data_IF_356805275916
#
_entry.id   IF_356805275916
#
_cell.length_a   1.000
_cell.length_b   1.000
_cell.length_c   1.000
_cell.angle_alpha   90.00
_cell.angle_beta   90.00
_cell.angle_gamma   90.00
#
_symmetry.space_group_name_H-M   'P 1'
#
loop_
_entity.id
_entity.type
_entity.pdbx_description
1 polymer ?
#
# COMPACT_ATOMS: atom_id res chain seq x y z
N UNK A 1 19.56 -10.32 5.61
CA UNK A 1 18.46 -11.62 6.06
C UNK A 1 17.98 -12.32 5.24
N UNK A 2 17.75 -13.34 4.93
CA UNK A 2 16.18 -14.21 3.70
C UNK A 2 15.32 -13.93 4.12
N UNK A 3 14.72 -13.78 2.62
CA UNK A 3 13.39 -13.43 2.99
C UNK A 3 12.00 -13.83 3.83
N UNK A 4 12.35 -15.37 3.94
CA UNK A 4 11.15 -15.79 4.74
C UNK A 4 11.55 -15.20 6.40
N UNK A 5 12.44 -14.63 6.75
CA UNK A 5 12.97 -13.76 8.14
C UNK A 5 12.08 -12.39 8.08
N UNK A 6 12.56 -11.97 6.90
CA UNK A 6 11.79 -10.45 6.83
C UNK A 6 10.45 -10.54 6.25
N UNK A 7 10.01 -11.33 6.07
CA UNK A 7 8.21 -11.48 5.89
C UNK A 7 7.45 -11.94 7.17
N UNK A 8 8.21 -13.19 7.78
CA UNK A 8 7.93 -13.63 9.39
C UNK A 8 8.14 -11.69 10.50
N UNK A 9 8.97 -11.20 9.90
CA UNK A 9 8.99 -9.77 10.91
C UNK A 9 8.23 -8.81 10.41
N UNK A 10 7.52 -8.46 9.32
CA UNK A 10 6.37 -7.93 8.68
C UNK A 10 4.65 -8.29 8.96
N UNK A 11 5.07 -9.54 9.23
CA UNK A 11 3.81 -9.82 9.60
C UNK A 11 3.31 -10.04 11.43
N UNK A 12 4.18 -9.38 12.07
CA UNK A 12 3.83 -8.91 13.30
C UNK A 12 3.52 -7.67 13.43
N UNK A 13 3.39 -7.00 12.57
CA UNK A 13 2.86 -5.97 12.74
C UNK A 13 1.71 -4.97 12.42
N UNK A 14 0.97 -4.41 12.62
CA UNK A 14 -0.14 -3.73 12.34
C UNK A 14 0.02 -2.36 11.24
N UNK A 15 -0.56 -2.42 10.25
CA UNK A 15 -0.25 -1.33 9.21
C UNK A 15 -1.32 -0.17 9.21
N UNK A 16 -0.56 1.11 9.46
CA UNK A 16 -1.66 2.55 9.43
C UNK A 16 -2.10 2.27 7.31
N UNK A 17 -3.67 2.36 7.13
CA UNK A 17 -3.67 2.60 6.06
C UNK A 17 -3.18 3.74 5.34
N UNK A 18 -2.57 4.16 4.68
CA UNK A 18 -2.30 5.54 3.90
C UNK A 18 -1.94 6.33 4.93
N UNK A 19 -1.34 6.19 6.20
CA UNK A 19 -0.73 6.51 7.47
C UNK A 19 -2.04 6.70 8.21
N UNK A 20 -1.99 7.10 9.50
CA UNK A 20 -2.88 7.48 10.52
C UNK A 20 -3.36 8.66 10.71
N UNK A 21 -4.32 8.44 9.91
CA UNK A 21 -5.16 9.66 9.32
C UNK A 21 -6.17 10.02 9.97
N UNK A 22 -6.45 11.33 9.64
CA UNK A 22 -8.10 11.70 10.47
C UNK A 22 -8.47 12.74 9.88
N UNK A 23 -9.25 12.32 9.18
CA UNK A 23 -9.66 13.33 7.84
C UNK A 23 -11.07 14.37 8.61
N UNK A 24 -11.12 15.94 8.04
CA UNK A 24 -10.44 16.17 7.00
C UNK A 24 -9.19 17.14 7.35
N UNK A 25 -8.96 16.79 8.58
CA UNK A 25 -7.85 17.28 9.07
C UNK A 25 -6.27 17.09 8.58
N UNK A 26 -6.60 15.72 9.04
CA UNK A 26 -5.04 15.10 8.87
C UNK A 26 -5.68 13.92 7.61
N UNK A 27 -4.85 14.34 6.16
CA UNK A 27 -5.39 13.36 5.01
C UNK A 27 -4.55 12.45 4.68
N UNK A 28 -5.09 11.23 4.46
CA UNK A 28 -4.79 10.14 4.15
C UNK A 28 -3.24 10.69 3.24
N UNK A 29 -2.01 9.66 3.17
CA UNK A 29 -1.05 9.65 2.10
C UNK A 29 -0.49 11.67 2.57
N UNK A 30 -0.69 11.76 3.86
CA UNK A 30 0.11 13.26 4.04
C UNK A 30 1.19 12.88 5.08
N UNK A 31 2.56 14.05 5.36
CA UNK A 31 3.10 13.49 5.99
C UNK A 31 2.66 14.08 7.72
N UNK A 32 1.66 14.71 7.93
CA UNK A 32 1.22 14.72 9.24
C UNK A 32 0.55 12.88 9.90
N UNK A 33 -0.07 12.52 8.64
CA UNK A 33 -0.33 10.99 8.59
C UNK A 33 0.37 10.17 9.08
N UNK A 34 1.38 10.19 8.56
CA UNK A 34 3.09 9.40 8.46
C UNK A 34 3.92 9.71 9.93
N UNK A 35 3.86 11.01 10.12
CA UNK A 35 4.28 11.53 11.51
C UNK A 35 3.56 10.38 12.71
N UNK A 36 2.51 10.67 12.85
CA UNK A 36 1.40 10.06 13.80
C UNK A 36 1.66 8.82 13.61
N UNK A 37 1.83 7.73 12.71
CA UNK A 37 1.79 6.70 12.47
C UNK A 37 2.89 6.27 13.23
N UNK A 38 4.12 6.50 12.84
CA UNK A 38 5.36 6.88 13.58
C UNK A 38 5.75 6.35 14.93
N UNK A 39 4.81 7.75 15.86
CA UNK A 39 4.69 8.11 17.21
C UNK A 39 4.09 6.81 17.45
N UNK A 40 2.72 6.47 17.15
CA UNK A 40 2.13 5.50 18.05
C UNK A 40 2.98 3.59 17.41
N UNK A 41 4.13 3.75 16.82
CA UNK A 41 4.21 2.81 16.64
C UNK A 41 4.01 1.84 15.95
N UNK A 42 2.93 1.86 14.31
CA UNK A 42 2.37 0.94 13.72
C UNK A 42 3.19 1.32 12.75
N UNK A 43 3.43 0.17 11.79
CA UNK A 43 3.75 0.12 10.40
C UNK A 43 2.84 1.29 9.40
N UNK A 44 2.88 1.04 8.07
CA UNK A 44 2.91 2.26 7.25
C UNK A 44 2.51 1.59 6.38
N UNK A 45 1.11 1.69 5.81
CA UNK A 45 0.98 1.40 4.56
C UNK A 45 0.66 2.70 3.74
N UNK A 46 1.52 2.72 2.00
CA UNK A 46 0.96 4.33 1.58
C UNK A 46 1.10 3.38 0.06
N UNK A 47 0.44 4.47 -0.73
CA UNK A 47 0.84 4.39 -2.89
C UNK A 47 1.46 5.27 -3.39
N UNK A 48 2.03 5.02 -4.02
CA UNK A 48 3.24 5.60 -5.00
C UNK A 48 2.66 5.46 -6.42
N UNK A 49 3.07 6.85 -7.04
CA UNK A 49 2.38 7.03 -8.53
C UNK A 49 3.90 7.73 -9.29
N UNK A 50 3.73 7.50 -10.33
CA UNK A 50 5.16 8.02 -10.84
C UNK A 50 4.66 9.32 -11.46
N UNK A 51 5.27 10.47 -11.23
CA UNK A 51 4.84 11.94 -11.94
C UNK A 51 5.47 12.32 -13.31
N UNK A 52 5.06 13.39 -13.99
CA UNK A 52 5.73 13.40 -15.63
C UNK A 52 6.93 13.48 -15.69
N UNK A 53 7.77 13.68 -14.62
CA UNK A 53 9.15 14.44 -14.30
C UNK A 53 9.94 13.23 -13.70
N UNK A 54 9.20 12.01 -13.58
CA UNK A 54 10.20 10.77 -12.84
C UNK A 54 10.44 10.89 -11.40
N UNK A 55 9.09 11.32 -10.81
CA UNK A 55 9.49 11.46 -9.99
C UNK A 55 8.06 10.65 -8.65
N UNK A 56 8.34 9.87 -7.88
CA UNK A 56 7.41 9.19 -6.72
C UNK A 56 6.71 10.49 -5.57
N UNK A 57 5.43 10.46 -6.16
CA UNK A 57 4.09 10.82 -5.74
C UNK A 57 3.99 10.23 -4.41
N UNK A 58 3.38 10.59 -3.50
CA UNK A 58 2.66 9.56 -2.30
C UNK A 58 1.26 10.03 -2.11
N UNK A 59 0.17 9.15 -2.85
CA UNK A 59 -0.68 9.76 -3.48
C UNK A 59 -1.94 8.41 -3.96
N UNK A 60 -2.88 8.07 -3.67
CA UNK A 60 -3.38 6.77 -4.19
C UNK A 60 -4.39 6.69 -5.26
N UNK A 61 -5.00 8.24 -5.80
CA UNK A 61 -5.84 7.64 -6.84
C UNK A 61 -4.43 8.26 -7.75
N UNK A 62 -4.99 7.87 -9.22
CA UNK A 62 -4.38 8.71 -10.51
C UNK A 62 -5.02 10.27 -10.42
N UNK A 63 -5.97 10.30 -10.10
CA UNK A 63 -6.65 11.78 -10.50
C UNK A 63 -7.04 12.88 -9.12
N UNK A 64 -6.19 13.64 -9.28
CA UNK A 64 -6.53 14.53 -7.90
C UNK A 64 -7.78 15.12 -7.42
N UNK A 65 -8.62 14.62 -8.08
CA UNK A 65 -10.06 15.15 -8.37
C UNK A 65 -10.47 14.93 -6.06
N UNK A 66 -10.76 13.99 -5.79
CA UNK A 66 -11.27 13.48 -4.60
C UNK A 66 -10.41 13.82 -3.07
N UNK A 67 -8.99 14.40 -3.63
CA UNK A 67 -8.12 14.36 -2.91
C UNK A 67 -7.64 16.09 -2.11
N UNK A 68 -7.54 16.76 -3.74
CA UNK A 68 -7.22 18.33 -4.06
C UNK A 68 -8.39 18.78 -4.72
N UNK A 69 -9.36 18.47 -5.05
CA UNK A 69 -10.70 18.81 -5.59
C UNK A 69 -10.25 19.11 -6.96
N UNK A 70 -9.27 18.87 -7.51
CA UNK A 70 -8.98 19.57 -9.31
C UNK A 70 -8.81 18.52 -10.05
N UNK A 71 -9.62 17.81 -11.30
CA UNK A 71 -9.47 17.15 -12.03
C UNK A 71 -8.55 16.92 -12.98
N UNK A 72 -7.62 16.78 -12.35
CA UNK A 72 -5.97 16.57 -13.11
C UNK A 72 -5.51 15.08 -12.77
N UNK A 73 -4.76 14.82 -13.33
CA UNK A 73 -4.10 13.30 -13.00
C UNK A 73 -2.82 13.76 -12.57
N UNK A 74 -2.31 12.72 -11.95
CA UNK A 74 -0.90 13.22 -11.10
C UNK A 74 0.49 12.03 -12.28
N UNK A 75 0.35 11.36 -13.20
CA UNK A 75 1.12 11.38 -13.91
C UNK A 75 1.67 12.32 -14.90
N UNK A 76 0.56 13.37 -15.30
CA UNK A 76 0.42 14.39 -16.14
C UNK A 76 1.26 15.55 -15.46
N UNK A 77 1.38 15.68 -14.74
CA UNK A 77 2.34 16.75 -13.53
C UNK A 77 3.64 17.00 -13.21
N UNK A 78 4.10 17.03 -13.14
CA UNK A 78 5.69 17.32 -12.19
C UNK A 78 5.34 16.84 -10.45
N UNK A 79 5.89 17.10 -10.21
CA UNK A 79 6.16 17.03 -8.47
C UNK A 79 5.67 18.46 -8.21
N UNK A 80 6.23 19.27 -8.46
CA UNK A 80 6.33 20.72 -8.16
C UNK A 80 4.77 21.28 -8.64
N UNK A 81 4.61 20.96 -9.53
CA UNK A 81 2.77 21.43 -9.66
C UNK A 81 1.76 20.85 -8.96
N UNK A 82 2.35 19.37 -9.11
CA UNK A 82 1.35 18.74 -7.43
C UNK A 82 1.29 19.31 -6.52
N UNK A 83 2.53 19.62 -6.01
CA UNK A 83 2.46 20.11 -5.03
C UNK A 83 1.79 21.96 -4.39
N UNK A 84 0.88 22.35 -5.63
CA UNK A 84 0.00 23.35 -5.37
C UNK A 84 -0.64 23.46 -4.80
N UNK A 85 -1.21 21.94 -5.29
CA UNK A 85 -2.80 21.60 -4.57
C UNK A 85 -2.56 21.44 -2.98
N UNK A 86 -3.27 21.78 -2.75
CA UNK A 86 -3.82 21.09 -0.92
C UNK A 86 -4.46 19.39 -0.44
N UNK A 87 -4.18 19.26 -0.20
CA UNK A 87 -4.42 17.28 0.62
C UNK A 87 -5.69 18.02 1.60
N UNK A 88 -7.49 17.56 0.76
CA UNK A 88 -8.31 18.01 1.89
C UNK A 88 -8.76 19.34 1.97
N UNK A 89 -9.25 19.83 3.41
CA UNK A 89 -9.24 21.12 4.07
C UNK A 89 -8.38 20.77 4.95
N UNK A 90 -7.09 21.08 4.71
CA UNK A 90 -5.90 20.99 5.17
C UNK A 90 -4.50 21.82 3.96
N UNK A 91 -3.29 22.16 4.91
CA UNK A 91 -2.05 22.70 4.67
C UNK A 91 -1.15 21.78 3.99
N UNK A 92 -1.41 20.31 4.17
CA UNK A 92 -0.42 19.21 3.91
C UNK A 92 -0.52 19.15 2.40
N UNK A 93 0.29 19.24 1.75
CA UNK A 93 0.94 18.83 0.72
C UNK A 93 1.64 16.99 0.19
N UNK A 94 1.01 16.88 -1.69
CA UNK A 94 1.68 15.81 -2.16
C UNK A 94 2.73 15.43 -1.67
N UNK A 95 3.31 14.33 -0.50
CA UNK A 95 4.77 14.08 -0.81
C UNK A 95 5.64 13.33 -1.49
N UNK A 96 6.45 13.96 -1.20
CA UNK A 96 7.97 13.43 -2.21
C UNK A 96 7.85 11.49 -1.41
N UNK A 97 8.11 10.49 -2.34
CA UNK A 97 8.55 9.12 -1.42
C UNK A 97 10.18 9.62 -0.49
N UNK A 98 10.80 10.36 -1.21
CA UNK A 98 12.01 10.57 -0.58
C UNK A 98 11.61 11.17 0.75
N UNK A 99 11.10 12.29 0.67
CA UNK A 99 10.79 13.39 2.05
C UNK A 99 10.31 12.11 3.20
N UNK A 100 8.79 11.34 3.14
CA UNK A 100 8.69 10.48 3.39
C UNK A 100 9.56 9.37 4.09
N UNK A 101 10.37 8.63 3.18
CA UNK A 101 11.93 7.54 3.72
C UNK A 101 12.50 8.39 4.94
N UNK A 102 13.00 9.60 4.74
CA UNK A 102 13.37 10.93 5.64
C UNK A 102 12.69 10.44 6.96
N UNK A 103 11.42 10.97 6.61
CA UNK A 103 10.30 10.69 7.92
C UNK A 103 10.61 9.55 9.30
N UNK A 104 10.11 8.40 7.97
CA UNK A 104 10.31 7.62 8.75
C UNK A 104 11.96 6.79 8.91
N UNK A 105 12.73 7.02 9.14
CA UNK A 105 14.36 6.98 9.19
C UNK A 105 14.23 5.49 9.83
N UNK A 106 13.68 3.85 9.32
CA UNK A 106 13.77 2.84 9.66
C UNK A 106 13.03 2.68 10.90
N UNK A 107 12.25 3.49 11.23
CA UNK A 107 11.57 3.15 12.94
C UNK A 107 10.27 2.43 13.14
N UNK A 108 9.33 1.91 11.82
CA UNK A 108 8.49 1.57 11.64
C UNK A 108 8.53 0.53 10.05
N UNK A 109 7.72 -0.31 10.10
CA UNK A 109 7.46 -1.29 8.79
C UNK A 109 6.57 -0.65 7.77
N UNK A 110 7.56 -0.90 6.73
CA UNK A 110 6.59 -0.20 5.39
C UNK A 110 5.78 -1.48 4.28
N UNK A 111 4.78 -1.29 4.16
CA UNK A 111 4.09 -1.83 2.90
C UNK A 111 4.18 -0.38 1.74
N UNK A 112 4.73 -1.04 0.54
CA UNK A 112 4.62 0.07 -0.24
C UNK A 112 3.62 0.06 -1.72
N UNK A 113 2.66 0.23 -1.91
CA UNK A 113 1.88 -0.05 -3.15
C UNK A 113 2.53 0.80 -4.47
N UNK A 114 2.80 -0.31 -5.42
CA UNK A 114 3.09 0.62 -6.39
C UNK A 114 1.67 0.87 -7.29
N UNK A 115 1.15 1.65 -7.89
CA UNK A 115 0.41 2.01 -8.60
C UNK A 115 0.22 2.84 -9.85
N UNK A 116 0.49 1.14 -10.59
CA UNK A 116 1.15 1.17 -12.29
C UNK A 116 -0.40 1.86 -13.23
N UNK A 117 -0.03 3.08 -14.02
CA UNK A 117 -0.95 3.72 -15.14
C UNK A 117 -0.16 3.55 -16.56
N UNK A 118 -0.88 3.66 -17.16
CA UNK A 118 -0.71 3.67 -18.48
C UNK A 118 0.60 2.99 -19.11
N UNK A 119 0.76 1.52 -18.43
CA UNK A 119 1.91 1.03 -18.79
C UNK A 119 3.13 1.55 -18.45
N UNK A 120 3.08 2.06 -17.06
CA UNK A 120 4.47 2.95 -16.61
C UNK A 120 4.97 1.92 -15.67
N UNK A 121 4.73 0.46 -15.31
CA UNK A 121 4.89 -0.75 -14.78
C UNK A 121 6.40 -0.58 -13.97
N UNK A 122 7.34 -0.18 -14.95
CA UNK A 122 8.77 -0.76 -14.90
C UNK A 122 9.19 0.58 -14.63
N UNK A 123 8.66 1.25 -15.56
CA UNK A 123 9.57 2.90 -14.75
C UNK A 123 9.25 3.09 -13.33
N UNK A 124 8.46 3.01 -12.96
CA UNK A 124 7.37 3.24 -11.40
C UNK A 124 8.23 2.13 -10.43
N UNK A 125 8.63 1.11 -11.15
CA UNK A 125 9.32 -0.02 -10.27
C UNK A 125 10.61 0.38 -10.01
N UNK A 126 11.49 1.16 -11.28
CA UNK A 126 12.47 1.05 -10.88
C UNK A 126 13.16 2.22 -10.19
N UNK A 127 12.21 3.41 -10.26
CA UNK A 127 12.08 4.27 -9.43
C UNK A 127 12.03 4.38 -8.14
N UNK A 128 10.80 3.71 -7.77
CA UNK A 128 10.68 2.81 -6.40
C UNK A 128 12.17 2.18 -5.67
N UNK A 129 12.29 1.30 -6.49
CA UNK A 129 13.54 0.49 -6.36
C UNK A 129 14.82 1.27 -5.65
N UNK A 130 15.30 2.19 -6.56
CA UNK A 130 16.50 3.22 -6.17
C UNK A 130 15.97 3.85 -5.36
N UNK A 131 14.66 4.73 -4.96
CA UNK A 131 14.76 5.31 -3.54
C UNK A 131 15.10 4.19 -2.48
N UNK A 132 14.88 2.72 -2.57
CA UNK A 132 14.51 2.21 -1.88
C UNK A 132 15.99 1.52 -1.47
N UNK A 133 16.61 1.49 -2.22
CA UNK A 133 18.13 1.09 -2.49
C UNK A 133 19.20 1.08 -0.96
N UNK A 134 18.88 3.00 -0.50
CA UNK A 134 19.82 2.96 0.80
C UNK A 134 19.29 2.92 2.02
N UNK A 135 17.33 2.56 2.21
CA UNK A 135 16.31 2.67 3.22
C UNK A 135 16.65 1.17 3.73
N UNK A 136 17.51 1.16 4.99
CA UNK A 136 17.61 0.21 6.15
C UNK A 136 16.40 -0.34 6.95
N UNK A 137 15.28 0.61 6.85
CA UNK A 137 13.93 0.12 7.29
C UNK A 137 13.21 -1.18 6.60
N UNK A 138 12.69 -1.83 7.42
CA UNK A 138 11.70 -3.13 7.07
C UNK A 138 10.45 -2.36 6.17
N UNK A 139 11.06 -3.61 5.23
CA UNK A 139 9.63 -2.86 4.31
C UNK A 139 9.23 -4.13 2.82
N UNK A 140 8.71 -3.79 2.26
CA UNK A 140 7.62 -5.04 1.05
C UNK A 140 6.92 -4.22 0.34
N UNK A 141 6.96 -4.32 -1.01
CA UNK A 141 6.34 -3.95 -1.76
C UNK A 141 5.46 -4.99 -2.68
N UNK A 142 4.01 -4.10 -2.92
CA UNK A 142 2.90 -4.72 -3.31
C UNK A 142 2.42 -4.21 -4.42
N UNK A 143 1.25 -4.79 -5.48
CA UNK A 143 0.99 -3.84 -6.50
C UNK A 143 -0.33 -5.02 -6.58
N UNK A 144 -1.62 -4.03 -7.39
CA UNK A 144 -2.29 -4.49 -8.38
C UNK A 144 -1.99 -5.78 -9.88
N UNK A 145 -1.09 -4.82 -10.13
CA UNK A 145 -0.66 -5.15 -11.08
C UNK A 145 0.31 -6.24 -11.17
N UNK A 146 0.13 -7.76 -12.16
CA UNK A 146 0.92 -8.87 -11.71
C UNK A 146 1.53 -8.18 -12.92
N UNK A 147 1.86 -7.18 -13.80
CA UNK A 147 3.08 -6.63 -14.44
C UNK A 147 4.41 -6.18 -13.45
N UNK A 148 3.71 -5.51 -12.65
CA UNK A 148 4.88 -5.09 -11.32
C UNK A 148 5.05 -6.05 -10.56
N UNK A 149 4.89 -6.99 -10.15
CA UNK A 149 5.05 -8.42 -9.64
C UNK A 149 5.81 -8.99 -10.48
N UNK A 150 5.13 -9.65 -11.42
CA UNK A 150 6.83 -9.93 -12.49
C UNK A 150 7.27 -9.93 -12.67
N UNK A 151 7.64 -7.97 -12.96
CA UNK A 151 8.73 -7.49 -12.69
C UNK A 151 9.54 -7.27 -11.95
N UNK A 152 9.14 -7.22 -10.93
CA UNK A 152 9.83 -7.21 -9.39
C UNK A 152 10.50 -8.81 -9.41
N UNK A 153 9.83 -10.07 -9.18
CA UNK A 153 10.47 -10.83 -9.39
C UNK A 153 11.64 -11.53 -10.94
N UNK A 154 12.08 -10.56 -11.30
CA UNK A 154 13.07 -10.37 -12.33
C UNK A 154 13.98 -9.82 -12.73
N UNK A 155 13.83 -8.29 -12.15
CA UNK A 155 14.81 -7.05 -12.00
C UNK A 155 15.12 -7.25 -10.34
N UNK A 156 14.63 -7.55 -9.73
CA UNK A 156 14.92 -7.58 -7.69
C UNK A 156 14.16 -8.49 -6.95
N UNK A 157 14.63 -9.51 -6.93
CA UNK A 157 14.53 -10.96 -6.78
C UNK A 157 14.61 -11.09 -5.41
N UNK A 158 15.28 -10.02 -5.06
CA UNK A 158 15.41 -9.65 -3.10
C UNK A 158 14.73 -9.05 -2.30
N UNK A 159 13.96 -8.33 -3.10
CA UNK A 159 12.70 -7.57 -2.38
C UNK A 159 11.76 -8.66 -2.15
N UNK A 160 10.91 -8.55 -1.00
CA UNK A 160 9.71 -8.71 -0.44
C UNK A 160 8.44 -8.46 -0.99
N UNK A 161 8.00 -9.63 -1.97
CA UNK A 161 6.78 -9.13 -3.04
C UNK A 161 5.69 -9.43 -2.95
N UNK A 162 4.51 -8.49 -2.75
CA UNK A 162 3.03 -8.73 -2.74
C UNK A 162 1.91 -9.00 -3.81
N UNK A 163 0.90 -9.47 -3.96
CA UNK A 163 -0.32 -9.34 -4.82
C UNK A 163 -1.02 -8.97 -4.48
N UNK A 164 -1.99 -7.96 -4.10
CA UNK A 164 -2.78 -7.44 -4.22
C UNK A 164 -4.33 -8.22 -4.88
N UNK A 165 -5.29 -8.27 -4.15
CA UNK A 165 -6.01 -8.84 -4.58
C UNK A 165 -7.61 -8.91 -4.07
N UNK A 166 -8.58 -8.86 -4.29
CA UNK A 166 -9.79 -9.38 -4.11
C UNK A 166 -10.75 -9.81 -5.21
N UNK A 167 -11.94 -9.65 -4.70
CA UNK A 167 -13.42 -9.07 -5.91
C UNK A 167 -13.80 -7.66 -5.64
N UNK A 168 -12.86 -6.85 -7.03
CA UNK A 168 -12.87 -5.84 -6.99
C UNK A 168 -14.06 -5.21 -8.24
N UNK A 169 -14.58 -6.25 -8.99
CA UNK A 169 -15.89 -5.73 -9.94
C UNK A 169 -16.86 -4.84 -9.56
N UNK A 170 -16.88 -4.96 -8.06
CA UNK A 170 -18.65 -4.56 -7.90
C UNK A 170 -17.80 -2.82 -7.53
N UNK A 171 -16.42 -2.36 -7.46
CA UNK A 171 -15.87 -1.49 -6.70
C UNK A 171 -15.23 -0.63 -7.99
N UNK A 172 -14.56 -1.25 -8.38
CA UNK A 172 -14.16 -0.54 -9.86
C UNK A 172 -14.10 -1.09 -10.78
N UNK A 173 -15.38 -0.17 -11.96
CA UNK A 173 -15.53 0.31 -13.04
C UNK A 173 -14.60 -0.21 -14.33
N UNK A 174 -13.56 -0.15 -13.79
CA UNK A 174 -12.29 -0.05 -14.89
C UNK A 174 -11.53 -1.43 -14.65
N UNK A 175 -11.81 -2.14 -13.99
CA UNK A 175 -11.64 -3.95 -14.07
C UNK A 175 -12.84 -4.53 -14.79
N UNK A 176 -11.63 -5.22 -15.90
CA UNK A 176 -12.69 -6.51 -16.67
C UNK A 176 -13.27 -7.74 -15.94
N UNK A 177 -14.25 -8.78 -15.92
CA UNK A 177 -14.50 -9.52 -15.36
C UNK A 177 -13.26 -10.41 -15.26
N UNK A 178 -12.94 -10.57 -16.79
CA UNK A 178 -11.95 -11.66 -16.36
C UNK A 178 -10.60 -11.11 -15.78
N UNK A 179 -10.08 -9.91 -15.95
CA UNK A 179 -9.25 -9.59 -14.95
C UNK A 179 -9.27 -9.84 -12.99
N UNK A 180 -11.27 -9.58 -12.97
CA UNK A 180 -11.88 -9.70 -11.51
C UNK A 180 -11.19 -11.34 -11.13
N UNK A 181 -11.96 -11.81 -12.31
CA UNK A 181 -11.87 -13.74 -11.98
C UNK A 181 -10.62 -14.06 -11.94
N UNK A 182 -9.36 -13.24 -12.36
CA UNK A 182 -8.22 -13.75 -12.20
C UNK A 182 -7.39 -12.89 -10.62
N UNK A 183 -7.82 -12.07 -10.61
CA UNK A 183 -7.58 -11.60 -9.12
C UNK A 183 -7.69 -12.25 -8.26
N UNK A 184 -8.95 -12.41 -8.08
CA UNK A 184 -10.05 -12.89 -6.93
C UNK A 184 -9.49 -14.39 -6.87
N UNK A 185 -9.30 -15.38 -7.83
CA UNK A 185 -9.02 -16.72 -7.53
C UNK A 185 -7.08 -16.59 -7.72
N UNK A 186 -6.28 -15.35 -7.18
CA UNK A 186 -5.26 -15.95 -7.22
C UNK A 186 -4.60 -16.18 -8.32
N UNK A 187 -5.24 -16.05 -9.40
CA UNK A 187 -4.24 -17.29 -10.65
C UNK A 187 -3.29 -16.22 -11.44
N UNK A 188 -3.06 -15.06 -11.20
CA UNK A 188 -2.19 -14.04 -11.09
C UNK A 188 -0.54 -14.18 -10.69
N UNK A 189 -0.80 -15.06 -9.64
CA UNK A 189 0.51 -15.59 -8.64
C UNK A 189 0.92 -16.68 -9.93
N UNK A 190 0.48 -17.04 -10.21
CA UNK A 190 1.49 -18.34 -10.86
C UNK A 190 2.42 -17.54 -11.71
N UNK A 191 2.25 -16.35 -12.37
CA UNK A 191 3.79 -15.53 -13.22
C UNK A 191 4.68 -14.49 -11.94
N UNK A 192 3.67 -14.25 -11.39
CA UNK A 192 4.28 -13.00 -10.39
C UNK A 192 5.09 -13.63 -9.36
N UNK A 193 4.91 -14.96 -8.67
CA UNK A 193 5.12 -15.54 -7.94
C UNK A 193 5.58 -14.79 -6.52
N UNK A 194 4.21 -14.08 -5.78
CA UNK A 194 4.45 -13.75 -4.88
C UNK A 194 4.93 -14.03 -3.51
N UNK A 195 5.70 -13.25 -2.60
CA UNK A 195 6.38 -13.75 -1.18
C UNK A 195 4.98 -14.04 -0.26
N UNK A 196 3.85 -12.95 -0.37
CA UNK A 196 2.76 -12.78 0.07
C UNK A 196 1.39 -12.45 -0.66
N UNK A 197 0.50 -12.37 -0.06
CA UNK A 197 -0.94 -11.96 -0.78
C UNK A 197 -1.80 -10.53 -0.14
N UNK A 198 -1.80 -9.94 -0.15
CA UNK A 198 -2.82 -8.42 0.06
C UNK A 198 -4.47 -8.54 -0.27
N UNK A 199 -4.93 -9.45 0.28
CA UNK A 199 -6.38 -9.32 0.17
C UNK A 199 -7.82 -8.76 0.80
N UNK A 200 -8.23 -8.37 0.10
CA UNK A 200 -9.63 -7.23 0.40
C UNK A 200 -10.40 -8.38 1.48
N UNK A 201 -10.36 -7.60 3.18
CA UNK A 201 -10.83 -8.36 4.17
C UNK A 201 -12.23 -9.12 4.10
N UNK A 202 -13.39 -8.81 3.16
CA UNK A 202 -14.92 -8.63 3.04
C UNK A 202 -14.70 -9.76 2.11
N UNK A 203 -13.70 -9.65 0.91
CA UNK A 203 -13.56 -11.31 0.57
C UNK A 203 -12.77 -12.06 0.49
N UNK A 204 -12.38 -12.51 1.95
CA UNK A 204 -11.63 -13.52 3.22
C UNK A 204 -12.01 -14.74 2.79
N UNK A 205 -13.23 -14.89 2.84
CA UNK A 205 -13.65 -16.54 2.64
C UNK A 205 -13.87 -16.93 1.46
N UNK A 206 -13.70 -16.24 0.28
CA UNK A 206 -13.26 -16.63 -1.29
C UNK A 206 -12.18 -17.63 -1.00
N UNK A 207 -12.76 -19.25 -1.33
CA UNK A 207 -11.81 -20.56 -1.88
C UNK A 207 -10.65 -20.33 -1.97
N UNK A 208 -9.91 -19.11 -2.66
CA UNK A 208 -8.69 -18.85 -3.60
C UNK A 208 -7.65 -18.55 -2.16
N UNK A 209 -8.51 -17.64 -1.36
CA UNK A 209 -7.75 -17.13 -0.51
C UNK A 209 -7.84 -17.87 0.99
N UNK A 210 -8.72 -18.49 0.78
CA UNK A 210 -8.72 -19.84 2.63
C UNK A 210 -7.50 -20.71 2.20
N UNK A 211 -7.65 -21.08 1.39
CA UNK A 211 -6.77 -22.48 1.41
C UNK A 211 -5.18 -21.76 0.94
N UNK A 212 -4.82 -20.54 0.31
CA UNK A 212 -3.70 -19.78 0.30
C UNK A 212 -2.87 -20.21 2.02
N UNK A 213 -1.52 -20.81 1.63
CA UNK A 213 -0.91 -21.31 2.63
C UNK A 213 0.16 -20.73 3.14
N UNK A 214 0.59 -19.09 2.03
CA UNK A 214 1.64 -18.14 2.01
C UNK A 214 1.25 -17.07 2.97
N UNK A 215 2.27 -16.22 2.96
CA UNK A 215 2.11 -15.04 4.26
C UNK A 215 0.90 -14.30 3.89
N UNK A 216 0.20 -13.59 4.56
CA UNK A 216 -1.10 -12.90 4.27
C UNK A 216 -1.15 -11.59 4.53
N UNK A 217 -1.81 -10.47 4.25
CA UNK A 217 -2.18 -9.37 4.74
C UNK A 217 -3.49 -8.87 4.05
N UNK A 218 -4.45 -8.47 5.06
CA UNK A 218 -5.80 -7.93 4.79
C UNK A 218 -5.63 -6.55 5.09
N UNK A 219 -6.50 -6.26 3.46
CA UNK A 219 -7.13 -4.59 3.84
C UNK A 219 -8.64 -4.65 3.19
N UNK A 220 -9.39 -3.76 4.39
CA UNK A 220 -8.92 -2.87 4.79
C UNK A 220 -9.57 -2.87 6.35
N UNK A 221 -8.80 -3.28 7.19
CA UNK A 221 -9.92 -3.49 8.46
C UNK A 221 -10.12 -1.79 9.22
N UNK A 222 -11.46 -2.08 9.33
CA UNK A 222 -12.26 -0.81 10.06
C UNK A 222 -12.46 -1.20 11.30
N UNK A 223 -12.50 -2.09 12.24
CA UNK A 223 -13.43 -2.03 13.36
C UNK A 223 -12.28 -3.00 14.16
N UNK A 224 -12.56 -3.38 15.63
CA UNK A 224 -12.09 -3.94 16.14
C UNK A 224 -12.07 -5.67 16.01
N UNK A 225 -13.16 -5.84 16.26
CA UNK A 225 -13.66 -7.35 15.61
C UNK A 225 -13.18 -7.56 14.52
N UNK A 226 -12.82 -6.54 13.53
CA UNK A 226 -12.51 -7.28 12.01
C UNK A 226 -10.94 -7.52 12.57
N UNK A 227 -10.20 -6.84 13.15
CA UNK A 227 -9.34 -6.76 13.67
C UNK A 227 -8.67 -8.15 13.89
N UNK A 228 -9.49 -9.12 15.01
CA UNK A 228 -9.43 -10.22 15.82
C UNK A 228 -10.02 -10.61 15.07
N UNK A 229 -10.50 -10.93 14.11
CA UNK A 229 -10.88 -12.08 13.10
C UNK A 229 -9.70 -12.14 12.15
N UNK A 230 -8.96 -10.79 11.43
CA UNK A 230 -7.49 -10.70 11.01
C UNK A 230 -6.62 -11.53 11.13
N UNK A 231 -6.53 -10.91 12.87
CA UNK A 231 -5.33 -11.47 13.73
C UNK A 231 -5.16 -13.12 14.01
N UNK A 232 -6.76 -13.59 14.13
CA UNK A 232 -7.12 -15.32 13.95
C UNK A 232 -6.85 -16.23 12.63
N UNK A 233 -6.80 -15.21 11.61
CA UNK A 233 -6.64 -15.75 10.25
C UNK A 233 -4.73 -16.14 10.18
N UNK A 234 -3.47 -15.48 11.26
CA UNK A 234 -2.83 -15.09 11.24
C UNK A 234 -2.05 -14.28 9.99
N UNK A 235 -3.00 -13.25 9.36
CA UNK A 235 -2.93 -12.72 8.62
C UNK A 235 -2.11 -10.76 8.86
N UNK A 236 -1.51 -10.49 8.86
CA UNK A 236 -1.32 -8.78 9.42
C UNK A 236 -2.19 -7.38 8.89
N UNK A 237 -2.84 -7.21 9.83
CA UNK A 237 -3.84 -5.96 9.08
C UNK A 237 -3.41 -4.40 8.30
N UNK A 238 -3.56 -4.30 7.73
CA UNK A 238 -4.13 -2.76 6.96
C UNK A 238 -5.35 -1.99 7.65
N UNK A 239 -5.15 -1.45 8.44
CA UNK A 239 -6.23 -0.63 9.06
C UNK A 239 -6.64 0.84 9.08
N UNK A 240 -7.47 1.01 9.43
CA UNK A 240 -8.28 2.67 9.06
C UNK A 240 -9.49 2.65 9.84
N UNK A 241 -9.51 4.49 10.28
CA UNK A 241 -10.78 4.73 10.61
C UNK A 241 -10.97 4.39 12.61
N UNK A 242 -9.73 3.48 12.90
CA UNK A 242 -10.18 3.25 14.28
C UNK A 242 -8.32 3.42 14.58
N UNK A 243 -8.26 3.52 16.31
CA UNK A 243 -6.92 3.54 16.58
C UNK A 243 -7.00 1.87 17.33
N UNK A 244 -6.01 0.53 17.28
CA UNK A 244 -6.03 0.03 17.46
C UNK A 244 -5.52 -0.39 18.99
N UNK A 245 -4.77 0.23 19.49
CA UNK A 245 -4.46 0.84 20.77
C UNK A 245 -5.12 1.15 21.72
N UNK A 246 -6.46 2.10 21.30
CA UNK A 246 -7.15 2.65 22.23
C UNK A 246 -8.03 1.11 22.55
N UNK A 247 -8.37 0.15 22.00
CA UNK A 247 -9.03 -0.70 22.35
C UNK A 247 -8.91 -1.46 23.26
N UNK A 248 -7.24 -1.58 23.21
CA UNK A 248 -6.38 -2.59 24.28
C UNK A 248 -6.72 -1.80 25.55
N UNK A 249 -5.95 -0.91 25.26
CA UNK A 249 -6.19 -0.17 26.76
C UNK A 249 -7.52 -0.20 27.27
N UNK A 250 -8.75 -0.32 27.33
CA UNK A 250 -10.19 -0.51 27.74
C UNK A 250 -10.74 -2.18 28.13
N UNK A 251 -9.65 -2.82 27.97
CA UNK A 251 -10.06 -4.11 28.42
C UNK A 251 -9.10 -5.01 29.50
#
# INVERSE_FOLDING_TARGET
>A
MEKSVLIQELLKHRYAHRGLHAKPTIPENSMAAFARAVEAGYGIELDLHLTRDGKLAVIHDASLKRTCGVNLKIEDLTLAEARDYPLEESDERIPEFCDFLRLVGGKVPLVVELKAEGRNEKALTDAAMRALADYTGLHCVESFSPAVVDYLKKAYPAVVRGQLAGALNKEKKTITRFQDILLKNLLVNLAGRPDFVAYRFEDRDEPAFRHFKGAKFMWTIRSYEDLKTCEAWGAAPIFEQFEPKEYENKV
#
